data_IF_518750433475
#
_entry.id   IF_518750433475
#
_cell.length_a   1.000
_cell.length_b   1.000
_cell.length_c   1.000
_cell.angle_alpha   90.00
_cell.angle_beta   90.00
_cell.angle_gamma   90.00
#
_symmetry.space_group_name_H-M   'P 1'
#
loop_
_entity.id
_entity.type
_entity.pdbx_description
1 polymer ?
#
# COMPACT_ATOMS: atom_id res chain seq x y z
N UNK A 1 69.77 -27.79 33.91
CA UNK A 1 68.49 -28.62 33.02
C UNK A 1 67.76 -29.11 33.58
N UNK A 2 67.34 -29.35 34.52
CA UNK A 2 65.84 -29.40 34.98
C UNK A 2 64.44 -28.99 35.04
N UNK A 3 64.38 -27.56 34.77
CA UNK A 3 63.43 -27.10 34.75
C UNK A 3 62.64 -26.95 33.93
N UNK A 4 62.98 -27.34 32.41
CA UNK A 4 62.94 -26.92 30.98
C UNK A 4 62.26 -28.91 30.59
N UNK A 5 62.58 -29.56 31.28
CA UNK A 5 62.45 -31.19 31.67
C UNK A 5 61.08 -30.78 31.89
N UNK A 6 60.74 -30.42 32.98
CA UNK A 6 59.32 -30.16 34.04
C UNK A 6 58.59 -29.09 33.23
N UNK A 7 58.90 -28.26 32.74
CA UNK A 7 57.98 -27.38 32.08
C UNK A 7 57.33 -28.01 30.63
N UNK A 8 58.18 -29.05 30.05
CA UNK A 8 57.87 -29.38 28.54
C UNK A 8 56.87 -30.68 29.07
N UNK A 9 57.30 -31.51 29.96
CA UNK A 9 56.10 -32.84 30.53
C UNK A 9 55.05 -31.62 30.66
N UNK A 10 55.03 -30.91 31.84
CA UNK A 10 53.61 -30.12 32.92
C UNK A 10 52.80 -29.82 30.96
N UNK A 11 53.35 -29.35 30.03
CA UNK A 11 52.89 -28.94 28.93
C UNK A 11 52.51 -29.98 27.71
N UNK A 12 52.88 -30.82 27.53
CA UNK A 12 52.59 -32.51 27.36
C UNK A 12 51.48 -33.14 28.46
N UNK A 13 51.06 -32.76 29.45
CA UNK A 13 50.38 -33.60 30.29
C UNK A 13 49.36 -33.26 30.12
N UNK A 14 48.65 -31.16 29.76
CA UNK A 14 47.85 -30.25 30.23
C UNK A 14 47.48 -30.89 28.37
N UNK A 15 48.04 -30.57 27.88
CA UNK A 15 47.58 -31.02 25.85
C UNK A 15 47.07 -32.44 26.16
N UNK A 16 47.61 -33.35 26.33
CA UNK A 16 46.83 -34.75 26.14
C UNK A 16 45.28 -34.79 27.25
N UNK A 17 45.75 -34.30 28.49
CA UNK A 17 44.52 -33.72 29.21
C UNK A 17 43.34 -32.94 28.62
N UNK A 18 43.59 -31.95 27.52
CA UNK A 18 42.71 -31.48 26.96
C UNK A 18 42.49 -32.00 25.72
N UNK A 19 43.06 -32.50 24.81
CA UNK A 19 42.97 -33.64 23.68
C UNK A 19 41.60 -34.33 23.76
N UNK A 20 41.62 -34.86 25.15
CA UNK A 20 41.04 -36.11 25.58
C UNK A 20 39.36 -35.32 26.33
N UNK A 21 39.74 -34.35 26.96
CA UNK A 21 38.58 -33.55 27.12
C UNK A 21 37.47 -33.36 25.65
N UNK A 22 38.18 -32.56 24.76
CA UNK A 22 37.42 -32.09 23.62
C UNK A 22 37.47 -33.26 22.47
N UNK A 23 37.71 -34.63 22.63
CA UNK A 23 37.53 -35.38 21.67
C UNK A 23 36.27 -36.38 22.87
N UNK A 24 35.95 -36.34 24.02
CA UNK A 24 34.66 -36.36 24.52
C UNK A 24 33.56 -35.73 24.74
N UNK A 25 33.97 -34.38 24.46
CA UNK A 25 32.92 -33.29 24.18
C UNK A 25 32.07 -33.64 22.78
N UNK A 26 33.06 -33.89 21.92
CA UNK A 26 32.51 -34.29 20.51
C UNK A 26 32.09 -35.67 20.42
N UNK A 27 31.89 -36.25 21.15
CA UNK A 27 31.54 -37.65 20.95
C UNK A 27 30.16 -37.30 22.12
N UNK A 28 29.88 -36.71 22.46
CA UNK A 28 29.05 -36.21 23.48
C UNK A 28 27.86 -35.28 22.42
N UNK A 29 28.34 -34.41 21.62
CA UNK A 29 27.40 -33.71 20.63
C UNK A 29 27.24 -34.24 19.79
N UNK A 30 27.86 -35.55 19.14
CA UNK A 30 27.15 -35.93 18.30
C UNK A 30 26.33 -37.30 18.73
N UNK A 31 26.52 -37.88 20.08
CA UNK A 31 25.05 -38.63 20.61
C UNK A 31 24.03 -37.68 20.77
N UNK A 32 23.97 -36.23 21.41
CA UNK A 32 22.70 -35.19 21.31
C UNK A 32 22.17 -35.23 20.06
N UNK A 33 22.70 -34.92 18.69
CA UNK A 33 22.52 -34.94 17.58
C UNK A 33 21.41 -36.02 17.20
N UNK A 34 22.09 -37.18 17.16
CA UNK A 34 21.79 -38.48 16.58
C UNK A 34 20.33 -38.84 17.65
N UNK A 35 20.57 -38.05 18.89
CA UNK A 35 19.35 -38.05 20.09
C UNK A 35 17.85 -37.31 19.34
N UNK A 36 18.46 -36.18 18.78
CA UNK A 36 17.64 -34.83 18.46
C UNK A 36 17.43 -35.48 17.22
N UNK A 37 17.91 -36.06 16.09
CA UNK A 37 16.76 -36.81 15.24
C UNK A 37 16.01 -37.66 15.34
N UNK A 38 15.86 -38.62 16.53
CA UNK A 38 15.19 -39.60 17.09
C UNK A 38 13.98 -38.75 17.45
N UNK A 39 14.34 -37.64 18.03
CA UNK A 39 13.04 -37.12 19.04
C UNK A 39 11.83 -36.53 18.08
N UNK A 40 12.55 -35.95 17.02
CA UNK A 40 12.04 -35.18 15.48
C UNK A 40 11.32 -36.38 14.57
N UNK A 41 11.95 -37.67 14.73
CA UNK A 41 10.94 -38.70 14.14
C UNK A 41 9.77 -38.82 13.56
N UNK A 42 8.84 -38.49 15.12
CA UNK A 42 7.26 -38.72 14.96
C UNK A 42 6.64 -37.44 14.26
N UNK A 43 7.55 -36.53 13.80
CA UNK A 43 7.02 -35.10 12.60
C UNK A 43 6.76 -35.77 11.38
N UNK A 44 7.51 -36.82 10.90
CA UNK A 44 8.09 -37.18 9.76
C UNK A 44 7.26 -38.62 9.58
N UNK A 45 6.75 -39.12 10.44
CA UNK A 45 6.07 -40.38 10.58
C UNK A 45 4.50 -39.65 9.53
N UNK A 46 4.11 -40.79 8.70
CA UNK A 46 2.63 -40.45 7.93
C UNK A 46 1.30 -39.83 9.06
N UNK A 47 1.19 -39.14 8.34
CA UNK A 47 -0.28 -38.22 9.38
C UNK A 47 -1.46 -39.43 10.01
N UNK A 48 -1.34 -40.39 9.71
CA UNK A 48 -2.32 -41.04 9.81
C UNK A 48 -1.79 -41.89 11.21
N UNK A 49 -0.35 -42.36 11.36
CA UNK A 49 -0.12 -42.89 12.48
C UNK A 49 -0.55 -42.02 14.06
N UNK A 50 0.03 -40.74 13.65
CA UNK A 50 -0.20 -39.69 14.29
C UNK A 50 -1.83 -39.26 15.21
N UNK A 51 -2.59 -39.52 14.50
CA UNK A 51 -4.09 -38.89 14.76
C UNK A 51 -4.31 -40.42 15.63
N UNK A 52 -3.68 -41.74 15.34
CA UNK A 52 -3.81 -42.86 16.14
C UNK A 52 -3.80 -43.00 17.90
N UNK A 53 -2.56 -41.82 17.88
CA UNK A 53 -2.11 -41.98 19.18
C UNK A 53 -2.03 -40.87 19.84
N UNK A 54 -3.13 -39.89 19.96
CA UNK A 54 -3.73 -38.83 20.81
C UNK A 54 -3.97 -37.48 20.46
N UNK A 55 -4.28 -37.32 18.83
CA UNK A 55 -4.66 -36.36 18.80
C UNK A 55 -3.98 -35.04 19.05
N UNK A 56 -4.53 -33.68 18.15
CA UNK A 56 -3.77 -32.48 18.13
C UNK A 56 -2.97 -32.09 19.59
N UNK A 57 -3.59 -32.19 20.58
CA UNK A 57 -3.20 -31.51 21.66
C UNK A 57 -2.01 -32.56 22.55
N UNK A 58 -1.90 -33.79 22.15
CA UNK A 58 -0.78 -34.69 22.73
C UNK A 58 0.43 -34.24 21.64
N UNK A 59 0.23 -33.77 20.68
CA UNK A 59 1.23 -33.30 19.88
C UNK A 59 1.66 -32.44 20.15
N UNK A 60 0.47 -30.99 20.61
CA UNK A 60 1.44 -29.79 20.71
C UNK A 60 2.26 -29.89 21.99
N UNK A 61 1.48 -30.42 23.45
CA UNK A 61 2.09 -30.77 24.17
C UNK A 61 3.48 -31.54 24.24
N UNK A 62 3.79 -32.52 23.62
CA UNK A 62 4.78 -32.92 22.73
C UNK A 62 6.04 -31.93 22.32
N UNK A 63 5.56 -30.68 21.33
CA UNK A 63 5.56 -29.73 20.67
C UNK A 63 6.49 -28.88 21.86
N UNK A 64 5.98 -28.89 23.04
CA UNK A 64 5.79 -27.74 23.81
C UNK A 64 7.26 -27.72 24.60
N UNK A 65 7.55 -29.17 25.09
CA UNK A 65 8.18 -29.80 26.28
C UNK A 65 9.60 -30.20 25.58
N UNK A 66 9.17 -30.94 24.48
CA UNK A 66 10.59 -31.65 23.20
C UNK A 66 11.76 -30.14 22.92
N UNK A 67 10.91 -29.54 22.01
CA UNK A 67 11.32 -28.89 21.36
C UNK A 67 12.34 -27.24 21.91
N UNK A 68 11.88 -26.68 23.18
CA UNK A 68 12.83 -26.16 23.91
C UNK A 68 13.82 -26.83 24.21
N UNK A 69 14.34 -28.24 24.98
CA UNK A 69 14.78 -29.08 25.75
C UNK A 69 16.08 -29.30 24.48
N UNK A 70 15.34 -29.45 23.03
CA UNK A 70 16.23 -30.13 21.78
C UNK A 70 17.34 -28.51 21.69
N UNK A 71 16.52 -27.47 21.40
CA UNK A 71 16.91 -26.31 21.27
C UNK A 71 18.24 -25.68 22.11
N UNK A 72 17.64 -26.23 23.32
CA UNK A 72 18.70 -26.06 24.89
C UNK A 72 20.09 -26.75 24.40
N UNK A 73 19.97 -27.86 24.27
CA UNK A 73 20.98 -29.29 24.37
C UNK A 73 21.86 -28.95 22.98
N UNK A 74 21.26 -28.76 22.10
CA UNK A 74 21.91 -28.19 20.59
C UNK A 74 22.69 -26.85 20.49
N UNK A 75 22.38 -25.99 21.59
CA UNK A 75 23.12 -24.99 21.49
C UNK A 75 24.27 -24.93 22.74
N UNK A 76 24.08 -25.79 23.63
CA UNK A 76 24.66 -26.04 24.03
C UNK A 76 26.24 -27.16 24.07
N UNK A 77 26.06 -27.65 22.77
CA UNK A 77 26.36 -28.90 22.42
C UNK A 77 26.50 -28.63 21.17
N UNK A 78 26.87 -27.53 20.21
CA UNK A 78 27.01 -27.32 18.62
C UNK A 78 27.66 -28.52 18.07
N UNK A 79 26.95 -29.60 17.03
CA UNK A 79 27.74 -30.69 15.94
C UNK A 79 28.72 -29.96 15.57
N UNK A 80 30.13 -30.31 15.52
CA UNK A 80 31.13 -29.92 14.95
C UNK A 80 31.53 -29.71 13.97
N UNK A 81 30.52 -30.13 13.15
CA UNK A 81 30.35 -29.88 11.36
C UNK A 81 29.59 -28.72 11.06
N UNK A 82 28.94 -28.36 12.48
CA UNK A 82 28.15 -27.17 11.97
C UNK A 82 28.63 -25.88 11.33
N UNK A 83 29.71 -25.53 12.40
CA UNK A 83 30.66 -24.28 11.44
C UNK A 83 31.28 -24.46 10.30
N UNK A 84 31.62 -25.96 10.16
CA UNK A 84 32.37 -26.28 8.53
C UNK A 84 31.08 -25.86 7.49
N UNK A 85 30.26 -26.01 7.74
CA UNK A 85 28.67 -25.74 7.06
C UNK A 85 28.33 -24.35 6.87
N UNK A 86 28.45 -23.97 7.42
CA UNK A 86 28.30 -21.99 7.94
C UNK A 86 29.54 -21.61 6.76
N UNK A 87 30.67 -22.06 7.27
CA UNK A 87 31.88 -21.18 6.27
C UNK A 87 31.13 -21.93 5.09
N UNK A 88 31.47 -23.15 4.77
CA UNK A 88 31.04 -23.51 3.17
C UNK A 88 29.88 -22.74 2.82
N UNK A 89 28.48 -22.61 2.97
CA UNK A 89 27.40 -22.09 2.72
C UNK A 89 28.07 -20.05 2.87
N UNK A 90 28.29 -19.57 3.47
CA UNK A 90 28.97 -18.54 3.36
C UNK A 90 29.92 -17.82 2.28
N UNK A 91 30.79 -19.19 1.70
CA UNK A 91 31.97 -18.91 0.69
C UNK A 91 30.82 -19.52 -0.94
N UNK A 92 30.22 -20.39 -0.70
CA UNK A 92 28.96 -20.49 -1.94
C UNK A 92 28.35 -19.24 -2.11
N UNK A 93 27.57 -18.50 -0.78
CA UNK A 93 26.98 -17.15 -0.88
C UNK A 93 28.16 -16.32 -2.17
N UNK A 94 29.01 -15.92 -0.95
CA UNK A 94 30.10 -15.07 -1.66
C UNK A 94 30.79 -15.35 -3.92
N UNK A 95 30.75 -16.51 -3.89
CA UNK A 95 31.02 -16.91 -4.53
C UNK A 95 29.77 -16.70 -5.64
N UNK A 96 28.26 -16.96 -5.09
CA UNK A 96 27.49 -16.97 -5.75
C UNK A 96 26.25 -15.30 -6.56
N UNK A 97 27.61 -14.35 -5.62
CA UNK A 97 26.90 -12.92 -5.25
C UNK A 97 27.37 -12.24 -6.90
N UNK A 98 28.86 -12.62 -7.23
CA UNK A 98 29.46 -12.09 -8.27
C UNK A 98 28.44 -12.38 -9.43
N UNK A 99 28.14 -13.69 -10.16
CA UNK A 99 27.35 -14.17 -11.06
C UNK A 99 25.95 -13.46 -11.25
N UNK A 100 25.64 -13.25 -9.84
CA UNK A 100 23.93 -13.15 -9.93
C UNK A 100 24.16 -11.99 -10.11
N UNK A 101 25.32 -10.90 -9.38
CA UNK A 101 25.25 -9.21 -9.73
C UNK A 101 25.37 -8.97 -11.36
N UNK A 102 25.85 -9.55 -11.83
CA UNK A 102 26.31 -10.01 -13.24
C UNK A 102 24.94 -10.00 -14.35
N UNK A 103 24.56 -11.08 -13.62
CA UNK A 103 23.20 -11.68 -14.25
C UNK A 103 21.88 -10.30 -13.72
N UNK A 104 22.12 -10.26 -12.95
CA UNK A 104 21.28 -8.46 -12.56
C UNK A 104 21.26 -7.88 -13.07
N UNK A 105 22.55 -7.34 -13.85
CA UNK A 105 23.32 -6.19 -14.59
C UNK A 105 22.34 -6.26 -15.73
N UNK A 106 22.62 -7.28 -16.09
CA UNK A 106 22.31 -7.74 -17.93
C UNK A 106 20.58 -7.43 -17.87
N UNK A 107 20.05 -8.32 -16.63
CA UNK A 107 18.91 -8.11 -16.95
C UNK A 107 18.13 -6.79 -16.84
N UNK A 108 18.71 -5.98 -15.74
CA UNK A 108 18.34 -4.80 -16.19
C UNK A 108 18.75 -3.69 -17.05
N UNK A 109 19.91 -3.84 -17.97
CA UNK A 109 20.07 -3.51 -19.20
C UNK A 109 19.00 -3.88 -20.41
N UNK A 110 18.73 -5.12 -20.41
CA UNK A 110 17.73 -6.03 -21.54
C UNK A 110 16.38 -5.36 -20.87
N UNK A 111 15.95 -4.85 -19.95
CA UNK A 111 14.80 -4.11 -19.01
C UNK A 111 14.80 -3.12 -19.17
N UNK A 112 15.53 -2.32 -19.19
CA UNK A 112 15.88 -0.65 -19.31
C UNK A 112 15.00 -0.48 -20.96
N UNK A 113 14.98 -0.85 -21.97
CA UNK A 113 14.17 -0.01 -23.06
C UNK A 113 12.76 -0.56 -22.31
N UNK A 114 11.98 -1.56 -21.90
CA UNK A 114 10.96 -1.94 -21.77
C UNK A 114 10.36 -0.83 -20.84
N UNK A 115 11.37 -0.24 -19.42
CA UNK A 115 10.69 0.05 -18.80
C UNK A 115 10.56 1.83 -19.03
N UNK A 116 11.30 2.45 -20.14
CA UNK A 116 11.25 3.67 -20.60
C UNK A 116 9.96 3.60 -21.24
N UNK A 117 9.29 2.10 -22.31
CA UNK A 117 8.43 2.15 -22.75
C UNK A 117 7.30 2.07 -21.78
N UNK A 118 7.22 1.36 -20.58
CA UNK A 118 6.46 1.85 -19.55
C UNK A 118 6.11 3.07 -18.68
N UNK A 119 7.30 3.42 -18.37
CA UNK A 119 7.21 5.02 -18.30
C UNK A 119 6.44 6.17 -19.51
N UNK A 120 6.71 5.86 -20.51
CA UNK A 120 6.06 6.46 -21.57
C UNK A 120 4.30 6.11 -21.90
N UNK A 121 4.02 4.99 -21.35
CA UNK A 121 2.97 4.64 -21.23
C UNK A 121 1.83 5.12 -20.45
N UNK A 122 2.15 5.12 -19.36
CA UNK A 122 2.36 5.90 -17.74
C UNK A 122 1.98 7.40 -18.31
N UNK A 123 2.96 7.73 -18.46
CA UNK A 123 3.00 9.27 -19.09
C UNK A 123 1.52 9.59 -19.77
N UNK A 124 0.88 9.00 -20.76
CA UNK A 124 -0.30 8.82 -20.90
C UNK A 124 -1.54 8.56 -19.93
N UNK A 125 -1.47 9.24 -19.07
CA UNK A 125 -2.37 9.27 -18.02
C UNK A 125 -3.97 8.41 -17.93
N UNK A 126 -4.15 8.94 -18.86
CA UNK A 126 -6.22 8.99 -19.18
C UNK A 126 -6.32 7.43 -20.40
N UNK A 127 -4.56 7.04 -21.12
CA UNK A 127 -4.84 6.32 -22.17
C UNK A 127 -4.34 4.42 -21.12
N UNK A 128 -3.55 4.93 -20.16
CA UNK A 128 -3.62 3.96 -19.18
C UNK A 128 -4.43 3.68 -18.12
N UNK A 129 -5.40 4.38 -17.74
CA UNK A 129 -6.56 4.14 -16.81
C UNK A 129 -7.31 3.82 -17.32
N UNK A 130 -7.71 3.88 -18.92
CA UNK A 130 -8.94 3.48 -20.00
C UNK A 130 -8.61 2.35 -20.18
N UNK A 131 -7.32 1.60 -20.64
CA UNK A 131 -6.48 0.24 -20.88
C UNK A 131 -6.61 -0.61 -19.60
N UNK A 132 -6.77 0.00 -18.33
CA UNK A 132 -6.54 -0.83 -16.96
C UNK A 132 -8.09 -0.86 -16.47
N UNK A 133 -8.83 -0.06 -16.98
CA UNK A 133 -10.55 -0.32 -16.67
C UNK A 133 -10.86 -1.41 -17.45
N UNK A 134 -10.76 -1.67 -18.82
CA UNK A 134 -11.05 -2.21 -19.35
C UNK A 134 -10.42 -3.48 -19.48
N UNK A 135 -9.42 -3.66 -19.03
CA UNK A 135 -8.70 -5.42 -18.59
C UNK A 135 -9.30 -5.52 -17.88
N UNK A 136 -9.51 -4.98 -16.43
CA UNK A 136 -10.45 -5.15 -15.54
C UNK A 136 -11.88 -5.85 -15.28
N UNK A 137 -12.57 -4.78 -16.20
CA UNK A 137 -13.91 -5.50 -16.66
C UNK A 137 -14.01 -6.53 -17.51
N UNK A 138 -13.26 -6.50 -18.04
CA UNK A 138 -13.15 -7.48 -19.07
C UNK A 138 -12.50 -8.96 -18.43
N UNK A 139 -11.69 -8.88 -17.50
CA UNK A 139 -11.61 -9.96 -16.37
C UNK A 139 -12.64 -10.79 -15.26
N UNK A 140 -13.20 -9.13 -14.60
CA UNK A 140 -14.20 -9.39 -13.98
C UNK A 140 -15.66 -10.34 -14.85
N UNK A 141 -15.85 -9.70 -15.78
CA UNK A 141 -16.98 -10.30 -16.87
C UNK A 141 -17.19 -11.61 -16.92
N UNK A 142 -15.93 -11.76 -17.59
CA UNK A 142 -15.35 -13.42 -17.78
C UNK A 142 -15.03 -14.22 -16.37
N UNK A 143 -15.35 -14.20 -15.34
CA UNK A 143 -14.89 -14.51 -14.00
C UNK A 143 -16.52 -14.83 -13.80
N UNK A 144 -17.27 -13.59 -13.43
CA UNK A 144 -18.42 -13.32 -12.87
C UNK A 144 -19.52 -13.57 -13.49
N UNK A 145 -19.47 -13.39 -14.92
CA UNK A 145 -20.91 -13.27 -15.55
C UNK A 145 -20.95 -14.24 -17.14
N UNK A 146 -21.50 -15.03 -16.85
CA UNK A 146 -21.35 -16.35 -17.85
C UNK A 146 -22.11 -16.35 -19.04
N UNK A 147 -22.97 -15.39 -19.27
CA UNK A 147 -22.88 -15.02 -21.19
C UNK A 147 -23.11 -13.98 -21.64
N UNK A 148 -22.47 -12.83 -20.64
CA UNK A 148 -23.02 -11.70 -21.71
C UNK A 148 -21.28 -11.33 -22.65
N UNK A 149 -21.02 -11.16 -23.79
CA UNK A 149 -20.53 -10.71 -25.05
C UNK A 149 -20.00 -9.44 -24.93
N UNK A 150 -20.60 -8.87 -24.32
CA UNK A 150 -20.29 -6.55 -24.34
C UNK A 150 -20.84 -5.88 -23.06
N UNK A 151 -21.25 -6.83 -21.92
CA UNK A 151 -21.61 -6.43 -20.50
C UNK A 151 -20.33 -5.40 -20.03
N UNK A 152 -19.52 -5.55 -20.23
CA UNK A 152 -17.84 -4.99 -19.53
C UNK A 152 -18.07 -3.57 -20.45
N UNK A 153 -18.40 -3.33 -21.79
CA UNK A 153 -18.31 -2.06 -22.43
C UNK A 153 -19.49 -1.56 -21.90
N UNK A 154 -20.62 -2.27 -22.10
CA UNK A 154 -22.23 -1.24 -21.73
C UNK A 154 -21.91 -0.54 -19.79
N UNK A 155 -21.34 -1.67 -19.18
CA UNK A 155 -20.81 -0.78 -17.37
C UNK A 155 -19.60 0.28 -17.66
N UNK A 156 -18.86 0.17 -18.81
CA UNK A 156 -18.07 1.27 -18.74
C UNK A 156 -19.26 2.14 -19.06
N UNK A 157 -19.62 2.35 -20.38
CA UNK A 157 -20.30 3.43 -20.80
C UNK A 157 -21.32 4.09 -20.11
N UNK A 158 -22.13 3.48 -18.87
CA UNK A 158 -22.96 3.53 -17.71
C UNK A 158 -21.89 4.67 -16.79
N UNK A 159 -21.18 3.84 -16.90
CA UNK A 159 -20.26 4.72 -15.43
C UNK A 159 -19.36 6.17 -16.07
N UNK A 160 -19.03 6.00 -17.49
CA UNK A 160 -18.43 7.36 -17.85
C UNK A 160 -19.68 8.67 -18.12
N UNK A 161 -21.04 8.06 -18.16
CA UNK A 161 -22.59 9.08 -17.76
C UNK A 161 -22.70 9.56 -16.61
N UNK A 162 -22.30 8.34 -15.53
CA UNK A 162 -22.38 9.00 -14.48
C UNK A 162 -21.77 10.15 -13.84
N UNK A 163 -20.05 10.01 -14.68
CA UNK A 163 -18.81 10.53 -13.96
C UNK A 163 -19.13 11.87 -14.82
N UNK A 164 -19.87 11.92 -15.96
CA UNK A 164 -20.18 13.36 -16.79
C UNK A 164 -21.27 14.26 -16.15
N UNK A 165 -21.95 13.35 -15.50
CA UNK A 165 -22.95 14.09 -14.53
C UNK A 165 -23.00 14.84 -13.69
N UNK A 166 -21.65 13.58 -12.52
CA UNK A 166 -20.95 14.64 -11.58
C UNK A 166 -20.17 15.40 -11.54
N UNK A 167 -19.88 15.80 -12.89
CA UNK A 167 -18.44 16.59 -13.70
C UNK A 167 -19.44 17.92 -13.63
N UNK A 168 -20.35 17.67 -14.16
CA UNK A 168 -21.62 18.61 -14.75
C UNK A 168 -21.86 19.39 -13.52
N UNK A 169 -22.72 18.48 -11.78
CA UNK A 169 -22.77 19.14 -10.91
C UNK A 169 -21.54 19.99 -10.36
N UNK A 170 -20.42 19.04 -10.21
CA UNK A 170 -19.28 19.72 -9.95
C UNK A 170 -19.15 21.31 -10.42
N UNK A 171 -19.17 21.55 -11.31
CA UNK A 171 -19.44 22.82 -12.58
C UNK A 171 -20.04 23.63 -12.27
N UNK A 172 -21.08 23.36 -12.11
CA UNK A 172 -22.68 24.06 -11.50
C UNK A 172 -22.26 24.51 -9.81
N UNK A 173 -21.72 23.41 -9.00
CA UNK A 173 -21.11 24.23 -7.68
C UNK A 173 -19.95 24.74 -7.75
N UNK A 174 -18.81 25.08 -8.72
CA UNK A 174 -18.03 25.68 -8.20
C UNK A 174 -18.22 27.28 -9.00
N UNK A 175 -18.57 26.86 -10.54
CA UNK A 175 -18.31 28.18 -11.05
C UNK A 175 -19.75 29.23 -10.94
N UNK A 176 -20.22 29.21 -9.88
CA UNK A 176 -21.60 30.08 -9.70
C UNK A 176 -21.24 30.41 -8.71
N UNK A 177 -21.32 32.08 -8.58
CA UNK A 177 -21.61 32.40 -6.71
C UNK A 177 -22.51 32.32 -6.08
N UNK A 178 -22.69 31.34 -5.26
CA UNK A 178 -24.14 31.67 -4.17
C UNK A 178 -24.12 32.22 -3.43
N UNK A 179 -23.95 33.85 -3.88
CA UNK A 179 -24.49 34.67 -3.09
C UNK A 179 -25.62 35.05 -3.16
N UNK A 180 -26.46 35.07 -1.90
CA UNK A 180 -28.31 34.92 -1.95
C UNK A 180 -28.62 36.82 -2.49
N UNK A 181 -27.49 37.53 -2.99
CA UNK A 181 -27.39 38.87 -3.42
C UNK A 181 -26.92 38.88 -5.07
N UNK A 182 -27.91 38.89 -5.97
CA UNK A 182 -27.39 39.49 -6.94
C UNK A 182 -28.01 41.08 -7.56
N UNK A 183 -26.64 42.31 -8.07
CA UNK A 183 -26.81 43.44 -8.24
C UNK A 183 -27.47 43.37 -9.13
N UNK A 184 -28.51 44.87 -9.00
CA UNK A 184 -29.70 44.75 -10.50
C UNK A 184 -28.63 45.51 -11.44
N UNK A 185 -27.45 45.92 -11.51
CA UNK A 185 -26.57 46.47 -12.11
C UNK A 185 -25.11 46.73 -11.79
N UNK A 186 -24.13 46.46 -12.59
CA UNK A 186 -22.29 46.82 -12.09
C UNK A 186 -22.02 47.88 -11.14
N UNK A 187 -22.90 48.58 -11.26
CA UNK A 187 -22.52 49.96 -10.45
C UNK A 187 -23.69 50.11 -9.50
N UNK A 188 -25.45 49.41 -8.93
CA UNK A 188 -25.88 49.12 -8.37
C UNK A 188 -25.33 49.14 -7.07
N UNK A 189 -25.55 48.96 -5.65
CA UNK A 189 -26.02 48.47 -3.90
C UNK A 189 -27.35 48.23 -4.01
N UNK A 190 -28.60 48.04 -4.87
CA UNK A 190 -29.57 46.94 -4.70
C UNK A 190 -29.37 45.82 -5.19
N UNK A 191 -29.18 44.98 -3.86
CA UNK A 191 -29.63 43.66 -3.82
C UNK A 191 -31.14 43.26 -4.34
N UNK A 192 -31.24 42.05 -5.14
CA UNK A 192 -32.85 41.95 -4.96
C UNK A 192 -32.41 40.24 -4.61
N UNK A 193 -33.02 39.74 -3.85
CA UNK A 193 -33.14 38.41 -3.31
C UNK A 193 -33.92 37.61 -3.97
N UNK A 194 -34.97 37.72 -4.54
CA UNK A 194 -36.24 37.23 -5.46
C UNK A 194 -35.59 36.89 -6.49
N UNK A 195 -34.68 37.55 -7.12
CA UNK A 195 -33.78 37.24 -8.47
C UNK A 195 -32.81 36.20 -8.19
N UNK A 196 -32.59 36.12 -7.22
CA UNK A 196 -31.25 35.23 -6.85
C UNK A 196 -31.81 33.85 -6.87
N UNK A 197 -32.80 33.53 -5.70
CA UNK A 197 -33.73 32.34 -5.25
C UNK A 197 -34.48 31.66 -6.73
N UNK A 198 -34.73 32.61 -7.51
CA UNK A 198 -35.27 31.73 -9.31
C UNK A 198 -34.19 31.53 -10.07
N UNK A 199 -33.28 32.11 -9.71
CA UNK A 199 -31.57 32.18 -10.62
C UNK A 199 -30.83 30.35 -10.31
N UNK A 200 -31.09 30.30 -8.59
CA UNK A 200 -31.01 29.09 -8.35
C UNK A 200 -31.72 28.15 -8.28
N UNK A 201 -33.17 28.21 -8.10
CA UNK A 201 -33.78 27.04 -8.49
C UNK A 201 -34.24 26.60 -10.40
N UNK A 202 -33.76 27.46 -11.14
CA UNK A 202 -33.69 27.45 -12.44
C UNK A 202 -32.98 26.16 -13.08
N UNK A 203 -31.31 27.11 -11.98
CA UNK A 203 -30.05 25.99 -12.41
C UNK A 203 -30.23 24.66 -11.90
N UNK A 204 -30.65 24.31 -10.57
CA UNK A 204 -30.97 23.06 -10.08
C UNK A 204 -31.92 22.05 -10.90
N UNK A 205 -33.12 22.94 -11.74
CA UNK A 205 -33.93 22.35 -12.35
C UNK A 205 -33.26 21.77 -13.81
N UNK A 206 -32.24 22.76 -14.21
CA UNK A 206 -31.45 22.43 -16.02
C UNK A 206 -30.25 20.99 -15.07
N UNK A 207 -29.82 20.98 -14.01
CA UNK A 207 -29.30 19.70 -13.34
C UNK A 207 -30.30 18.27 -12.99
N UNK A 208 -31.37 18.56 -12.33
CA UNK A 208 -31.95 17.54 -12.31
C UNK A 208 -33.16 17.11 -13.77
N UNK A 209 -33.39 18.03 -14.46
CA UNK A 209 -33.61 17.42 -15.97
C UNK A 209 -32.56 16.67 -16.81
N UNK A 210 -31.54 17.78 -16.99
CA UNK A 210 -29.98 16.42 -17.36
C UNK A 210 -29.97 15.36 -16.56
N UNK A 211 -30.19 14.98 -15.21
CA UNK A 211 -29.93 14.08 -14.93
C UNK A 211 -31.20 12.77 -15.60
N UNK A 212 -31.70 13.18 -15.39
CA UNK A 212 -33.85 13.07 -15.73
C UNK A 212 -33.32 12.32 -16.85
N UNK A 213 -33.32 12.93 -17.96
CA UNK A 213 -32.53 12.85 -19.44
C UNK A 213 -31.80 11.94 -19.43
N UNK A 214 -30.55 11.87 -18.86
CA UNK A 214 -29.66 10.75 -18.98
C UNK A 214 -30.39 9.75 -18.29
N UNK A 215 -30.01 9.44 -17.40
CA UNK A 215 -30.86 8.15 -17.15
C UNK A 215 -32.29 7.39 -17.71
N UNK A 216 -33.20 8.60 -18.22
CA UNK A 216 -34.06 7.87 -19.18
C UNK A 216 -33.22 7.28 -20.35
N UNK A 217 -32.54 8.11 -21.19
CA UNK A 217 -31.24 7.85 -22.28
C UNK A 217 -30.93 6.28 -21.96
N UNK A 218 -30.03 6.46 -21.11
CA UNK A 218 -29.85 5.16 -20.63
C UNK A 218 -30.95 3.80 -20.37
N UNK A 219 -32.13 4.47 -19.76
CA UNK A 219 -32.89 3.30 -19.81
C UNK A 219 -33.45 2.57 -21.46
N UNK A 220 -33.85 3.78 -22.06
CA UNK A 220 -34.31 3.72 -23.61
C UNK A 220 -33.54 2.98 -24.24
N UNK A 221 -31.86 3.18 -24.21
CA UNK A 221 -30.63 2.53 -24.77
C UNK A 221 -30.92 0.69 -24.24
N UNK A 222 -31.24 0.87 -22.78
CA UNK A 222 -31.51 -0.37 -22.26
C UNK A 222 -32.36 -0.92 -22.57
N UNK A 223 -33.35 -0.72 -22.82
CA UNK A 223 -34.91 -1.37 -22.99
C UNK A 223 -34.91 -1.74 -24.27
N UNK A 224 -34.28 -0.98 -25.57
CA UNK A 224 -34.84 -0.70 -27.11
C UNK A 224 -33.61 -1.95 -27.68
N UNK A 225 -32.69 -2.34 -27.05
CA UNK A 225 -31.66 -3.61 -28.09
C UNK A 225 -30.61 -4.14 -27.63
N UNK A 226 -30.20 -3.83 -26.38
CA UNK A 226 -28.60 -4.97 -26.03
C UNK A 226 -28.80 -5.13 -24.61
N UNK A 227 -29.73 -5.19 -23.98
CA UNK A 227 -29.40 -5.82 -22.86
C UNK A 227 -30.29 -7.70 -22.57
N UNK A 228 -31.35 -8.01 -22.87
CA UNK A 228 -31.49 -9.21 -22.87
C UNK A 228 -30.47 -10.36 -22.06
N UNK A 229 -29.46 -10.00 -22.31
CA UNK A 229 -28.08 -10.89 -21.13
C UNK A 229 -27.12 -9.87 -20.72
N UNK A 230 -27.97 -8.21 -20.36
CA UNK A 230 -27.11 -7.93 -19.23
C UNK A 230 -28.14 -7.96 -17.59
N UNK A 231 -27.33 -9.48 -16.80
CA UNK A 231 -27.92 -9.45 -15.57
C UNK A 231 -26.46 -9.57 -15.21
N UNK A 232 -25.82 -8.66 -14.80
CA UNK A 232 -23.82 -8.68 -13.91
C UNK A 232 -24.74 -9.18 -12.39
N UNK A 233 -23.90 -10.01 -11.89
CA UNK A 233 -24.10 -10.74 -10.61
C UNK A 233 -23.80 -9.22 -9.87
N UNK A 234 -24.44 -9.11 -8.19
CA UNK A 234 -24.06 -7.90 -7.51
C UNK A 234 -22.61 -8.14 -7.11
N UNK A 235 -21.35 -9.01 -7.47
CA UNK A 235 -20.40 -8.53 -6.90
C UNK A 235 -19.50 -8.16 -7.80
N UNK A 236 -19.99 -8.39 -9.51
CA UNK A 236 -19.45 -7.61 -10.60
C UNK A 236 -19.98 -6.46 -10.36
N UNK A 237 -20.93 -5.63 -9.64
CA UNK A 237 -21.19 -4.78 -10.11
C UNK A 237 -19.85 -3.42 -8.77
N UNK A 238 -20.32 -4.30 -7.66
CA UNK A 238 -19.40 -3.79 -6.53
C UNK A 238 -18.40 -3.56 -7.16
N UNK A 239 -17.22 -4.82 -7.95
CA UNK A 239 -16.14 -4.61 -7.78
C UNK A 239 -15.40 -3.56 -8.58
N UNK A 240 -16.66 -3.56 -10.24
CA UNK A 240 -15.90 -2.73 -10.99
C UNK A 240 -16.70 -1.24 -11.13
N UNK A 241 -17.41 -0.88 -10.01
CA UNK A 241 -18.20 0.28 -9.68
C UNK A 241 -17.18 0.81 -8.57
N UNK A 242 -16.69 0.12 -7.75
CA UNK A 242 -15.37 0.15 -6.98
C UNK A 242 -14.15 0.56 -7.31
N UNK A 243 -13.40 -0.15 -8.25
CA UNK A 243 -12.70 0.14 -9.20
C UNK A 243 -12.41 1.56 -10.30
N UNK A 244 -13.83 1.47 -11.10
CA UNK A 244 -13.77 2.67 -11.64
C UNK A 244 -13.95 4.42 -10.74
N UNK A 245 -14.63 4.10 -9.60
CA UNK A 245 -14.81 5.36 -8.31
C UNK A 245 -13.32 5.81 -8.15
N UNK A 246 -12.68 4.69 -7.90
CA UNK A 246 -11.41 4.96 -7.56
C UNK A 246 -10.33 5.15 -8.81
N UNK A 247 -10.36 5.15 -9.32
CA UNK A 247 -9.20 5.42 -10.86
C UNK A 247 -9.79 6.14 -12.00
N UNK A 248 -11.00 7.14 -12.04
CA UNK A 248 -11.39 7.87 -12.45
C UNK A 248 -11.05 9.02 -11.99
N UNK A 249 -10.53 9.94 -12.87
CA UNK A 249 -9.77 11.37 -12.22
C UNK A 249 -10.64 11.98 -11.90
N UNK A 250 -12.40 12.91 -12.08
CA UNK A 250 -12.98 13.50 -11.60
C UNK A 250 -13.54 13.25 -9.91
N UNK A 251 -13.52 11.66 -9.66
CA UNK A 251 -13.81 11.05 -8.09
C UNK A 251 -12.40 11.43 -7.71
N UNK A 252 -11.53 11.24 -7.97
CA UNK A 252 -10.09 10.92 -7.24
C UNK A 252 -9.54 13.08 -7.19
N UNK A 253 -10.12 13.85 -7.74
CA UNK A 253 -10.22 15.15 -7.16
C UNK A 253 -11.46 15.58 -6.42
N UNK A 254 -12.51 14.78 -6.17
CA UNK A 254 -13.37 15.07 -5.83
C UNK A 254 -13.41 14.62 -4.31
N UNK A 255 -12.58 13.45 -3.81
CA UNK A 255 -12.64 13.19 -2.46
C UNK A 255 -11.99 13.69 -1.62
N UNK A 256 -10.71 14.10 -1.74
CA UNK A 256 -9.97 14.76 -1.37
C UNK A 256 -11.07 15.99 -0.66
N UNK A 257 -11.92 16.88 -1.64
CA UNK A 257 -12.17 18.05 -1.51
C UNK A 257 -13.07 17.64 -0.55
N UNK A 258 -13.56 16.26 -0.30
CA UNK A 258 -14.70 16.06 0.58
C UNK A 258 -14.22 15.40 1.57
N UNK A 259 -13.02 14.88 1.76
CA UNK A 259 -12.43 14.80 3.15
C UNK A 259 -11.91 15.76 3.96
N UNK A 260 -11.45 16.78 3.09
CA UNK A 260 -11.34 17.80 4.00
C UNK A 260 -12.38 19.11 4.62
N UNK A 261 -13.72 18.70 3.49
CA UNK A 261 -14.84 19.31 4.94
C UNK A 261 -15.05 18.32 5.61
N UNK A 262 -14.78 17.91 6.04
CA UNK A 262 -15.25 16.72 7.08
C UNK A 262 -14.31 17.14 8.70
N UNK A 263 -12.97 18.22 8.11
CA UNK A 263 -11.82 18.55 9.19
C UNK A 263 -11.25 17.28 9.93
N UNK A 264 -10.97 16.14 9.43
CA UNK A 264 -9.95 14.85 10.48
C UNK A 264 -8.79 15.50 10.86
N UNK A 265 -8.82 15.85 12.18
CA UNK A 265 -7.85 16.06 13.05
C UNK A 265 -6.87 15.11 12.81
N UNK A 266 -6.83 13.18 12.44
CA UNK A 266 -6.01 12.69 12.68
C UNK A 266 -5.21 12.56 11.33
N UNK A 267 -5.50 13.10 10.10
CA UNK A 267 -4.84 13.19 8.80
C UNK A 267 -4.12 14.78 8.85
N UNK A 268 -3.69 15.58 9.65
CA UNK A 268 -2.93 16.46 9.63
C UNK A 268 -3.07 17.18 8.32
N UNK A 269 -4.03 17.08 7.94
CA UNK A 269 -4.05 18.06 6.78
C UNK A 269 -3.54 17.03 5.22
N UNK A 270 -2.79 15.80 5.26
CA UNK A 270 -2.86 15.41 4.50
C UNK A 270 -3.38 14.21 3.68
N UNK A 271 -4.47 14.71 3.79
CA UNK A 271 -5.79 13.64 2.90
C UNK A 271 -5.83 13.60 1.70
N UNK A 272 -5.29 14.57 0.75
CA UNK A 272 -5.30 14.18 -0.64
C UNK A 272 -3.86 12.89 -0.85
N UNK A 273 -2.76 13.06 0.07
CA UNK A 273 -1.78 12.15 0.33
C UNK A 273 -2.27 10.62 0.26
N UNK A 274 -2.85 10.81 1.09
CA UNK A 274 -3.61 9.30 2.27
C UNK A 274 -4.56 8.81 1.41
N UNK A 275 -5.18 10.07 0.59
CA UNK A 275 -6.48 9.01 -0.25
C UNK A 275 -5.55 8.99 -1.52
N UNK A 276 -4.59 9.23 -2.03
CA UNK A 276 -3.43 8.73 -3.45
C UNK A 276 -3.55 7.77 -2.94
N UNK A 277 -2.47 7.20 -1.88
CA UNK A 277 -2.08 5.88 -1.75
C UNK A 277 -3.47 4.79 -1.55
N UNK A 278 -4.47 5.44 -0.37
CA UNK A 278 -5.62 4.47 0.03
C UNK A 278 -6.26 3.75 -1.72
N UNK A 279 -6.79 4.80 -2.43
CA UNK A 279 -7.24 4.79 -3.54
C UNK A 279 -6.36 3.48 -4.62
N UNK A 280 -4.78 3.80 -4.84
CA UNK A 280 -4.08 2.91 -5.67
C UNK A 280 -3.21 1.68 -4.74
N UNK A 281 -3.83 1.03 -4.00
CA UNK A 281 -3.62 0.16 -2.53
C UNK A 281 -4.75 -0.80 -3.01
N UNK A 282 -6.25 0.48 -2.91
CA UNK A 282 -7.32 -0.53 -3.00
C UNK A 282 -7.55 -1.24 -4.89
N UNK A 283 -7.30 -0.60 -5.49
CA UNK A 283 -6.98 -0.97 -7.10
C UNK A 283 -6.02 -2.41 -7.76
N UNK A 284 -5.12 -1.96 -6.88
CA UNK A 284 -4.02 -2.94 -6.74
C UNK A 284 -4.51 -4.36 -6.38
N UNK A 285 -5.01 -3.85 -5.07
CA UNK A 285 -5.83 -5.39 -4.25
C UNK A 285 -6.37 -6.19 -4.67
N UNK A 286 -7.55 -5.29 -5.62
CA UNK A 286 -8.72 -5.63 -6.35
C UNK A 286 -8.29 -6.38 -7.55
N UNK A 287 -7.18 -6.26 -8.51
CA UNK A 287 -6.76 -6.63 -9.27
C UNK A 287 -6.34 -7.91 -9.13
N UNK A 288 -5.63 -8.45 -7.69
CA UNK A 288 -4.32 -9.53 -7.09
C UNK A 288 -5.54 -10.56 -6.67
N UNK A 289 -6.47 -11.05 -6.87
CA UNK A 289 -6.79 -12.05 -6.30
C UNK A 289 -7.81 -12.56 -7.77
N UNK A 290 -8.15 -11.39 -8.95
CA UNK A 290 -8.54 -11.91 -10.17
C UNK A 290 -7.69 -12.99 -10.88
N UNK A 291 -5.92 -12.20 -10.92
CA UNK A 291 -5.47 -13.04 -11.37
C UNK A 291 -5.42 -14.60 -10.89
N UNK A 292 -5.44 -15.11 -9.88
CA UNK A 292 -5.32 -16.70 -10.12
C UNK A 292 -7.03 -17.21 -10.38
N UNK A 293 -7.84 -16.44 -9.84
CA UNK A 293 -8.89 -17.23 -10.26
C UNK A 293 -8.79 -17.01 -12.13
N UNK A 294 -8.51 -16.15 -12.55
CA UNK A 294 -8.01 -16.26 -14.48
C UNK A 294 -7.41 -17.27 -14.80
N UNK A 295 -6.68 -17.47 -13.95
CA UNK A 295 -5.35 -18.86 -14.05
C UNK A 295 -6.34 -20.51 -14.46
N UNK A 296 -7.01 -20.26 -13.05
CA UNK A 296 -7.86 -21.35 -12.77
C UNK A 296 -9.00 -21.76 -13.86
N UNK A 297 -9.40 -20.80 -14.60
CA UNK A 297 -10.18 -20.99 -15.70
C UNK A 297 -9.65 -20.78 -16.89
N UNK A 298 -8.19 -21.69 -16.43
CA UNK A 298 -7.40 -21.67 -17.97
C UNK A 298 -7.25 -20.28 -19.32
N UNK A 299 -7.59 -19.10 -18.41
CA UNK A 299 -7.43 -17.83 -19.28
C UNK A 299 -6.17 -17.53 -19.18
N UNK A 300 -5.21 -17.75 -19.36
CA UNK A 300 -3.94 -17.15 -19.32
C UNK A 300 -3.89 -16.09 -20.34
N UNK A 301 -3.52 -16.12 -21.16
CA UNK A 301 -3.50 -14.52 -22.03
C UNK A 301 -3.86 -13.43 -21.20
N UNK A 302 -5.15 -13.18 -20.80
CA UNK A 302 -5.68 -12.30 -20.10
C UNK A 302 -5.41 -11.85 -18.56
N UNK A 303 -5.05 -13.17 -17.71
CA UNK A 303 -4.39 -12.82 -16.73
C UNK A 303 -3.23 -12.59 -16.73
N UNK A 304 -2.34 -12.83 -17.78
CA UNK A 304 -0.71 -12.30 -17.70
C UNK A 304 -1.18 -10.60 -18.15
N UNK A 305 -2.02 -10.22 -18.96
CA UNK A 305 -2.08 -8.70 -19.27
C UNK A 305 -2.88 -7.95 -17.75
N UNK A 306 -3.55 -8.70 -17.39
CA UNK A 306 -4.15 -8.19 -16.18
C UNK A 306 -2.87 -7.86 -14.65
N UNK A 307 -1.83 -9.30 -14.62
CA UNK A 307 -0.73 -9.13 -13.66
C UNK A 307 -0.14 -7.99 -14.16
N UNK A 308 0.32 -8.17 -15.65
CA UNK A 308 1.35 -7.10 -15.87
C UNK A 308 1.22 -5.63 -15.74
N UNK A 309 -0.18 -5.09 -16.48
CA UNK A 309 -0.18 -3.65 -16.08
C UNK A 309 -1.11 -3.56 -15.22
N UNK A 310 -1.92 -4.07 -14.28
CA UNK A 310 -2.81 -3.58 -13.48
C UNK A 310 -2.18 -3.99 -11.94
N UNK A 311 -1.64 -5.37 -11.70
CA UNK A 311 -0.65 -5.19 -10.25
C UNK A 311 0.60 -4.75 -10.81
N UNK A 312 1.41 -5.14 -11.87
CA UNK A 312 3.01 -4.85 -11.74
C UNK A 312 3.19 -3.59 -12.46
N UNK A 313 2.59 -2.97 -13.53
CA UNK A 313 2.77 -1.35 -13.92
C UNK A 313 2.21 -0.45 -12.75
N UNK A 314 0.85 -0.70 -12.72
CA UNK A 314 0.24 0.06 -11.84
C UNK A 314 1.00 -0.23 -10.09
N UNK A 315 0.98 -1.19 -9.54
CA UNK A 315 1.88 -1.23 -8.55
C UNK A 315 2.90 -1.05 -8.35
N UNK A 316 3.90 -1.17 -9.13
CA UNK A 316 5.54 -0.86 -9.31
C UNK A 316 5.21 0.33 -9.53
N UNK A 317 4.54 1.57 -10.12
CA UNK A 317 4.88 3.16 -10.47
C UNK A 317 3.83 3.68 -9.90
N UNK A 318 2.34 3.26 -10.02
CA UNK A 318 1.54 4.23 -9.30
C UNK A 318 1.63 4.41 -7.98
N UNK A 319 1.31 3.08 -7.35
CA UNK A 319 1.40 2.72 -6.19
C UNK A 319 2.75 3.19 -5.58
N UNK A 320 4.41 2.72 -5.75
CA UNK A 320 5.08 3.31 -5.58
C UNK A 320 5.59 4.82 -5.68
N UNK A 321 5.25 4.99 -6.72
CA UNK A 321 5.59 6.64 -6.58
C UNK A 321 4.30 7.22 -5.48
N UNK A 322 3.58 7.12 -5.60
CA UNK A 322 2.15 7.35 -3.96
C UNK A 322 3.12 7.13 -2.72
N UNK A 323 3.49 5.96 -3.04
CA UNK A 323 3.66 5.74 -1.52
C UNK A 323 5.03 6.73 -1.06
N UNK A 324 6.54 6.60 -2.31
CA UNK A 324 7.46 7.59 -1.98
C UNK A 324 7.05 8.95 -1.31
N UNK A 325 5.88 9.34 -2.33
CA UNK A 325 5.74 10.65 -1.74
C UNK A 325 5.07 10.87 -0.31
N UNK A 326 4.09 9.89 -0.39
CA UNK A 326 3.76 10.17 1.41
C UNK A 326 4.67 9.90 1.94
N UNK A 327 5.66 9.36 2.16
CA UNK A 327 6.96 8.46 2.79
C UNK A 327 7.69 9.97 3.24
N UNK A 328 7.86 10.45 1.58
CA UNK A 328 8.63 12.23 2.24
C UNK A 328 8.16 12.99 2.71
N UNK A 329 6.79 13.25 2.81
CA UNK A 329 5.93 13.98 3.44
C UNK A 329 5.67 13.57 4.75
N UNK A 330 5.61 12.30 5.24
CA UNK A 330 5.56 11.71 6.75
C UNK A 330 7.05 12.32 7.35
N UNK A 331 8.07 11.76 6.90
CA UNK A 331 9.68 11.53 6.86
C UNK A 331 10.16 13.07 7.67
N UNK A 332 9.24 14.12 6.58
CA UNK A 332 9.59 15.82 7.32
C UNK A 332 9.12 15.95 8.20
N UNK A 333 7.97 15.67 8.81
CA UNK A 333 7.33 16.00 9.90
C UNK A 333 7.19 15.03 10.92
N UNK A 334 7.86 13.86 10.58
CA UNK A 334 8.09 12.49 12.14
C UNK A 334 9.27 13.42 12.99
N UNK A 335 10.24 14.23 12.41
CA UNK A 335 10.65 14.95 13.43
C UNK A 335 10.40 15.95 13.97
N UNK A 336 9.20 16.60 13.91
CA UNK A 336 8.84 17.45 14.50
C UNK A 336 7.70 16.84 15.83
N UNK A 337 7.47 17.60 16.90
CA UNK A 337 6.66 16.89 18.22
C UNK A 337 5.33 17.36 17.87
N UNK A 338 4.00 16.54 17.82
CA UNK A 338 2.51 16.30 17.62
C UNK A 338 2.22 17.29 18.64
N UNK A 339 1.25 18.53 18.72
CA UNK A 339 0.75 19.34 19.84
C UNK A 339 0.16 18.84 20.54
N UNK A 340 -0.37 18.84 22.11
CA UNK A 340 -0.93 18.03 22.65
C UNK A 340 -2.16 18.82 22.64
N UNK A 341 -3.41 18.16 23.11
CA UNK A 341 -5.25 19.60 22.80
C UNK A 341 -5.01 20.07 24.04
N UNK A 342 -4.42 19.76 25.28
CA UNK A 342 -3.84 21.05 26.04
C UNK A 342 -3.36 22.53 25.74
N UNK A 343 -2.00 21.69 25.22
CA UNK A 343 -1.00 23.04 24.83
C UNK A 343 -1.66 23.65 23.47
N UNK A 344 -2.57 23.22 22.78
CA UNK A 344 -3.37 23.94 22.09
C UNK A 344 -4.69 25.27 22.50
N UNK A 345 -5.22 24.41 23.33
CA UNK A 345 -6.47 24.69 24.24
C UNK A 345 -5.41 26.27 24.91
N UNK A 346 -4.70 25.95 25.55
CA UNK A 346 -3.57 27.07 25.99
C UNK A 346 -3.27 28.34 25.22
N UNK A 347 -2.63 27.88 23.83
CA UNK A 347 -2.35 28.33 22.81
C UNK A 347 -3.26 29.66 22.52
N UNK A 348 -4.60 29.22 21.71
CA UNK A 348 -5.82 29.80 21.29
C UNK A 348 -5.21 30.86 20.19
N UNK A 349 -4.03 30.57 19.78
CA UNK A 349 -3.48 31.39 18.21
C UNK A 349 -4.05 30.65 16.32
N UNK A 350 -3.64 31.54 16.35
CA UNK A 350 -3.95 30.84 14.49
C UNK A 350 -2.47 30.65 14.29
N UNK A 351 -2.64 29.68 12.95
CA UNK A 351 -1.19 29.19 12.29
C UNK A 351 -0.82 31.09 11.70
N UNK A 352 0.65 31.04 11.65
CA UNK A 352 1.00 32.49 11.01
C UNK A 352 1.28 32.10 9.88
N UNK A 353 1.28 31.04 8.79
CA UNK A 353 1.03 30.77 7.52
C UNK A 353 -0.11 31.23 6.83
N UNK A 354 -1.09 30.15 7.35
CA UNK A 354 -2.21 30.18 6.64
C UNK A 354 -3.74 31.42 7.18
N UNK A 355 -3.07 31.62 8.63
CA UNK A 355 -4.28 32.91 9.57
C UNK A 355 -5.11 31.88 9.42
N UNK A 356 -5.51 30.38 9.52
CA UNK A 356 -6.14 29.64 10.08
C UNK A 356 -6.07 29.52 11.27
N UNK A 357 -7.34 28.60 12.20
CA UNK A 357 -7.28 28.62 13.27
C UNK A 357 -6.92 27.12 13.71
N UNK A 358 -5.96 26.75 14.46
CA UNK A 358 -5.25 25.20 14.80
C UNK A 358 -6.14 24.90 15.88
N UNK A 359 -6.83 22.99 15.30
CA UNK A 359 -7.11 22.20 15.65
C UNK A 359 -6.33 20.87 15.85
N UNK A 360 -5.04 21.06 15.06
CA UNK A 360 -3.80 20.05 14.78
C UNK A 360 -2.69 20.30 14.91
N UNK A 361 -1.31 20.44 15.68
CA UNK A 361 -0.36 21.54 15.12
C UNK A 361 0.88 20.53 15.25
N UNK A 362 1.97 20.93 14.65
CA UNK A 362 3.11 20.66 14.89
C UNK A 362 3.68 21.62 15.60
N UNK A 363 4.86 21.35 16.64
CA UNK A 363 5.66 21.86 17.47
C UNK A 363 7.12 22.06 16.94
N UNK A 364 8.10 23.13 16.36
CA UNK A 364 8.94 23.20 16.26
C UNK A 364 10.13 22.85 17.64
N UNK A 365 11.17 22.97 17.30
CA UNK A 365 12.18 22.77 18.17
C UNK A 365 12.96 24.16 19.08
N UNK A 366 11.79 25.49 18.28
CA UNK A 366 11.72 26.66 18.36
C UNK A 366 10.93 27.47 19.53
N UNK A 367 9.82 26.48 20.22
CA UNK A 367 8.75 26.35 20.39
C UNK A 367 7.31 26.76 19.75
N UNK A 368 7.64 26.88 18.03
CA UNK A 368 6.60 27.74 17.68
C UNK A 368 5.61 26.65 16.85
N UNK A 369 4.27 27.09 16.79
CA UNK A 369 3.10 26.18 16.41
C UNK A 369 3.17 26.13 14.87
N UNK A 370 2.22 25.15 14.34
CA UNK A 370 1.74 25.54 12.53
C UNK A 370 1.28 24.68 12.26
N UNK A 371 0.36 24.37 11.40
CA UNK A 371 -0.14 23.37 11.05
C UNK A 371 0.73 22.41 10.30
N UNK A 372 0.47 20.87 10.01
CA UNK A 372 1.47 20.45 9.68
C UNK A 372 1.48 20.26 8.37
N UNK A 373 0.45 20.06 7.27
CA UNK A 373 0.71 20.72 6.17
C UNK A 373 1.31 22.12 5.97
N UNK A 374 1.28 23.26 6.46
CA UNK A 374 2.08 24.58 6.60
C UNK A 374 3.31 24.63 6.71
N UNK A 375 3.90 23.39 8.10
CA UNK A 375 5.22 23.61 8.13
C UNK A 375 5.65 22.41 6.72
N UNK A 376 5.20 21.87 6.20
CA UNK A 376 5.81 20.80 5.02
C UNK A 376 6.48 21.60 4.05
N UNK A 377 5.32 22.76 3.92
CA UNK A 377 5.23 23.77 3.03
C UNK A 377 6.71 24.47 2.64
N UNK A 378 6.30 25.27 3.90
CA UNK A 378 7.76 25.66 4.14
C UNK A 378 9.22 25.40 4.34
N UNK A 379 9.12 23.86 4.67
CA UNK A 379 10.37 23.01 4.75
C UNK A 379 10.84 22.94 3.18
N UNK A 380 9.99 22.86 2.53
CA UNK A 380 9.89 22.69 1.12
C UNK A 380 10.83 23.49 0.45
N UNK A 381 10.89 24.57 0.90
CA UNK A 381 11.70 26.03 0.29
C UNK A 381 12.36 26.27 1.39
N UNK A 382 12.21 26.21 2.34
CA UNK A 382 13.78 26.70 3.56
C UNK A 382 13.67 26.14 4.98
N UNK A 383 15.00 25.68 5.39
CA UNK A 383 15.21 24.68 6.60
C UNK A 383 15.38 25.53 7.58
N UNK A 384 14.16 26.27 7.87
CA UNK A 384 14.03 28.00 8.94
C UNK A 384 12.55 28.00 9.25
N UNK A 385 12.64 28.22 10.92
CA UNK A 385 11.30 28.64 10.88
C UNK A 385 10.69 29.88 10.31
N UNK A 386 9.77 30.18 10.11
CA UNK A 386 8.74 31.39 9.83
C UNK A 386 8.73 32.22 10.60
N UNK A 387 8.41 32.08 11.95
CA UNK A 387 8.30 33.41 12.44
C UNK A 387 9.79 33.83 12.95
N UNK A 388 10.77 33.14 13.43
CA UNK A 388 12.06 33.17 14.16
C UNK A 388 13.41 32.80 13.16
N UNK A 389 13.30 32.58 11.88
CA UNK A 389 14.01 32.54 10.99
C UNK A 389 15.82 31.70 11.39
N UNK A 390 15.48 31.09 12.90
CA UNK A 390 16.13 30.01 13.26
C UNK A 390 16.30 29.04 12.42
N UNK A 391 17.53 28.44 12.28
CA UNK A 391 17.19 26.97 12.03
C UNK A 391 17.00 25.87 12.69
N UNK A 392 16.16 24.60 12.33
CA UNK A 392 15.95 23.74 13.19
C UNK A 392 16.85 22.64 13.43
N UNK A 393 16.89 23.06 15.41
CA UNK A 393 18.19 22.58 15.55
C UNK A 393 18.31 20.69 16.74
N UNK A 394 17.28 20.04 16.10
CA UNK A 394 17.19 18.76 16.70
C UNK A 394 18.30 18.20 17.80
N UNK A 395 17.92 18.06 18.94
CA UNK A 395 18.98 18.35 19.81
C UNK A 395 18.74 16.07 20.14
#
# INVERSE_FOLDING_TARGET
MGMISRVRGRIRSDSFSKIHTLKTEDKLANIVWLLSLVFLLPYWAPRGLLVALGGAWLMAAYTCLVVPVLISANYKYPASWYPAVVKLAQEAIKRLREPASQVLRIARAVYAPVDRAERIFLQMSNLSTMIGQLLMFTACDRLLVSQGRLTCLYSLMFYNVVTYSVSYVREICTKEDWSPYVNVTRHSRVKHLAMSATKIVLEWTKAVTFIVTITFVLLALGLEQGLEHYRPTALYTVITGIYYLLTEKTFLELWPLGLSALKLERLEGMEALYFGVWSRCITTSLALPLVPALIYYERWRLAALVLYVCVFIHGRHRLGEAVKKFQEACDSLVKFRRATVEELETLEDVCAVCLGTMKSARVTPCAHFFHADCLRKCLATSDRCPICVRPYIFC
#
